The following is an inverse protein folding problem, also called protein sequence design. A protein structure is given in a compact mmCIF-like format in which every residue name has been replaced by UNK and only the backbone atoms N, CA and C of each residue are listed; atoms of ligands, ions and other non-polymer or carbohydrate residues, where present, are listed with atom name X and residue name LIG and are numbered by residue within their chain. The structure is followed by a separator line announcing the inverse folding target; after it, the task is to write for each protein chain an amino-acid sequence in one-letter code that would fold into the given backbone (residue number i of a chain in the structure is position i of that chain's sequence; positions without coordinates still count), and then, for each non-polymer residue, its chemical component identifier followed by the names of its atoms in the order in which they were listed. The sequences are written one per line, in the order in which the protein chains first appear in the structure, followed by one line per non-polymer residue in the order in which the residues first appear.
data_IF_205893240480
#
_entry.id   IF_205893240480
#
_cell.length_a   1.000
_cell.length_b   1.000
_cell.length_c   1.000
_cell.angle_alpha   90.00
_cell.angle_beta   90.00
_cell.angle_gamma   90.00
#
_symmetry.space_group_name_H-M   'P 1'
#
loop_
_entity.id
_entity.type
_entity.pdbx_description
1 polymer ?
#
# COMPACT_ATOMS: atom_id res chain seq x y z
N UNK A 1 30.94 -28.67 49.51
CA UNK A 1 30.81 -29.14 48.37
C UNK A 1 29.56 -28.67 47.65
N UNK A 2 29.58 -28.55 46.36
CA UNK A 2 29.96 -28.75 44.99
C UNK A 2 28.18 -28.67 44.34
N UNK A 3 27.75 -27.70 43.94
CA UNK A 3 26.92 -27.83 43.35
C UNK A 3 26.44 -26.41 42.03
N UNK A 4 27.90 -25.53 41.78
CA UNK A 4 27.86 -24.37 41.07
C UNK A 4 28.58 -24.88 39.69
N UNK A 5 28.95 -26.03 39.35
CA UNK A 5 29.92 -26.02 38.79
C UNK A 5 29.65 -27.02 36.99
N UNK A 6 28.40 -27.73 37.19
CA UNK A 6 27.50 -28.22 36.08
C UNK A 6 26.63 -27.45 35.34
N UNK A 7 26.70 -26.33 35.82
CA UNK A 7 25.45 -25.52 34.49
C UNK A 7 26.87 -24.71 34.01
N UNK A 8 27.97 -24.51 33.80
CA UNK A 8 28.60 -24.04 32.53
C UNK A 8 29.29 -24.78 31.35
N UNK A 9 28.95 -26.42 31.54
CA UNK A 9 29.07 -26.87 30.77
C UNK A 9 27.97 -27.43 29.98
N UNK A 10 27.15 -27.10 30.08
CA UNK A 10 25.47 -27.01 28.94
C UNK A 10 25.20 -26.39 27.72
N UNK A 11 26.08 -25.08 27.90
CA UNK A 11 26.16 -24.12 27.41
C UNK A 11 27.00 -24.22 26.09
N UNK A 12 27.98 -24.94 25.97
CA UNK A 12 28.70 -25.34 24.85
C UNK A 12 28.92 -25.72 23.98
N UNK A 13 27.77 -27.09 24.17
CA UNK A 13 27.63 -28.30 23.07
C UNK A 13 26.01 -28.00 22.13
N UNK A 14 25.37 -26.55 21.92
CA UNK A 14 24.35 -26.58 21.23
C UNK A 14 25.39 -25.69 20.11
N UNK A 15 26.81 -25.33 20.32
CA UNK A 15 27.09 -24.25 18.85
C UNK A 15 27.70 -25.47 18.37
N UNK A 16 27.47 -26.77 18.22
CA UNK A 16 27.93 -27.63 17.49
C UNK A 16 27.33 -28.48 16.73
N UNK A 17 26.20 -28.16 16.43
CA UNK A 17 25.19 -28.62 15.36
C UNK A 17 24.27 -27.54 14.34
N UNK A 18 24.89 -26.43 13.90
CA UNK A 18 24.81 -26.03 12.72
C UNK A 18 25.80 -25.87 11.62
N UNK A 19 26.62 -27.07 11.54
CA UNK A 19 27.29 -26.94 10.57
C UNK A 19 26.85 -28.22 9.69
N UNK A 20 25.87 -28.74 9.58
CA UNK A 20 25.71 -30.03 8.61
C UNK A 20 24.24 -30.17 8.09
N UNK A 21 23.47 -29.88 7.06
CA UNK A 21 22.15 -29.51 6.75
C UNK A 21 21.80 -28.27 6.30
N UNK A 22 21.62 -27.86 4.99
CA UNK A 22 22.68 -28.04 3.75
C UNK A 22 21.93 -26.52 2.99
N UNK A 23 22.52 -27.08 1.47
CA UNK A 23 22.52 -25.75 0.30
C UNK A 23 21.66 -25.28 0.45
N UNK A 24 21.68 -23.89 1.07
CA UNK A 24 20.71 -23.08 0.50
C UNK A 24 20.15 -22.83 -0.86
N UNK A 25 19.56 -23.24 -1.87
CA UNK A 25 18.94 -23.16 -3.00
C UNK A 25 19.12 -21.57 -2.99
N UNK A 26 20.60 -21.18 -2.92
CA UNK A 26 20.13 -19.71 -3.68
C UNK A 26 18.99 -19.55 -4.68
N UNK A 27 17.73 -19.29 -4.57
CA UNK A 27 16.66 -19.31 -5.58
C UNK A 27 17.57 -18.03 -6.55
N UNK A 28 18.08 -18.68 -7.53
CA UNK A 28 18.93 -18.10 -8.71
C UNK A 28 17.88 -16.85 -8.94
N UNK A 29 18.39 -15.76 -8.15
CA UNK A 29 17.59 -14.29 -8.54
C UNK A 29 18.01 -14.42 -10.13
N UNK A 30 16.88 -13.99 -10.62
CA UNK A 30 16.83 -14.39 -12.41
C UNK A 30 17.89 -13.02 -12.09
N UNK A 31 19.06 -13.30 -13.38
CA UNK A 31 20.00 -12.57 -13.37
C UNK A 31 19.30 -10.73 -13.74
N UNK A 32 19.69 -10.15 -13.09
CA UNK A 32 18.98 -9.21 -13.44
C UNK A 32 19.65 -8.67 -14.64
N UNK A 33 18.82 -8.99 -15.90
CA UNK A 33 19.93 -8.59 -16.92
C UNK A 33 20.11 -7.26 -17.00
N UNK A 34 21.25 -6.61 -17.29
CA UNK A 34 21.63 -5.35 -17.97
C UNK A 34 20.27 -4.86 -18.59
N UNK A 35 19.38 -3.42 -17.20
CA UNK A 35 18.41 -2.63 -17.48
C UNK A 35 18.77 -2.73 -18.83
N UNK A 36 17.96 -3.00 -20.08
CA UNK A 36 18.24 -2.32 -21.07
C UNK A 36 18.07 -1.19 -21.27
N UNK A 37 18.22 -0.40 -21.19
CA UNK A 37 18.48 1.44 -20.84
C UNK A 37 19.24 1.65 -21.72
N UNK A 38 19.05 1.44 -23.16
CA UNK A 38 19.14 2.50 -24.12
C UNK A 38 18.33 3.56 -23.48
N UNK A 39 19.21 4.96 -23.38
CA UNK A 39 18.26 5.97 -22.67
C UNK A 39 17.26 6.26 -23.97
N UNK A 40 16.30 5.61 -24.02
CA UNK A 40 15.45 5.89 -24.83
C UNK A 40 15.25 7.75 -24.55
N UNK A 41 14.92 8.03 -25.37
CA UNK A 41 14.90 9.57 -25.32
C UNK A 41 13.58 10.22 -24.95
N UNK A 42 13.14 9.89 -23.34
CA UNK A 42 11.84 9.82 -23.21
C UNK A 42 11.14 11.77 -23.47
N UNK A 43 10.19 11.81 -24.37
CA UNK A 43 9.75 12.76 -24.95
C UNK A 43 8.94 13.27 -23.56
N UNK A 44 8.10 14.29 -23.72
CA UNK A 44 7.68 14.32 -22.51
C UNK A 44 5.84 14.20 -22.88
N UNK A 45 5.81 14.11 -24.40
CA UNK A 45 4.34 13.17 -24.77
C UNK A 45 4.79 11.75 -24.32
N UNK A 46 5.30 11.30 -24.13
CA UNK A 46 5.71 10.12 -24.18
C UNK A 46 5.25 9.58 -22.71
N UNK A 47 5.90 10.19 -21.73
CA UNK A 47 5.67 10.35 -19.98
C UNK A 47 3.88 10.75 -20.31
N UNK A 48 3.48 12.15 -20.52
CA UNK A 48 2.43 12.64 -21.16
C UNK A 48 1.31 11.13 -20.89
N UNK A 49 1.31 10.25 -21.90
CA UNK A 49 0.90 8.85 -22.63
C UNK A 49 0.61 8.02 -22.04
N UNK A 50 1.92 8.22 -21.43
CA UNK A 50 2.12 7.06 -20.36
C UNK A 50 1.17 7.00 -18.96
N UNK A 51 0.98 8.69 -18.29
CA UNK A 51 0.35 9.29 -17.50
C UNK A 51 -1.31 8.82 -17.38
N UNK A 52 -1.58 8.99 -19.06
CA UNK A 52 -3.26 8.89 -18.99
C UNK A 52 -3.49 7.56 -19.23
N UNK A 53 -2.60 6.49 -19.78
CA UNK A 53 -2.54 5.00 -19.73
C UNK A 53 -3.01 4.38 -18.37
N UNK A 54 -2.24 4.98 -17.40
CA UNK A 54 -2.16 4.59 -16.09
C UNK A 54 -3.43 5.01 -15.40
N UNK A 55 -3.96 6.63 -15.61
CA UNK A 55 -5.20 6.90 -15.18
C UNK A 55 -6.02 6.14 -15.95
N UNK A 56 -5.82 5.54 -17.35
CA UNK A 56 -7.54 4.89 -17.45
C UNK A 56 -7.29 3.42 -16.71
N UNK A 57 -6.32 2.82 -16.68
CA UNK A 57 -6.09 1.31 -15.93
C UNK A 57 -6.68 1.49 -14.86
N UNK A 58 -6.16 2.34 -13.89
CA UNK A 58 -6.72 2.65 -12.66
C UNK A 58 -8.15 2.50 -12.24
N UNK A 59 -8.76 3.65 -13.11
CA UNK A 59 -9.97 4.24 -13.03
C UNK A 59 -11.10 3.04 -13.73
N UNK A 60 -10.23 1.86 -14.65
CA UNK A 60 -10.65 0.44 -14.40
C UNK A 60 -10.84 -0.36 -13.64
N UNK A 61 -10.30 -0.26 -12.70
CA UNK A 61 -10.60 -1.20 -11.35
C UNK A 61 -11.41 -0.89 -10.40
N UNK A 62 -11.94 -0.22 -10.69
CA UNK A 62 -13.05 0.06 -9.80
C UNK A 62 -14.50 -0.61 -10.09
N UNK A 63 -14.98 -1.32 -8.31
CA UNK A 63 -16.16 -2.27 -8.12
C UNK A 63 -17.31 -1.41 -8.24
N UNK A 64 -18.42 -2.38 -8.12
CA UNK A 64 -19.84 -1.52 -7.68
C UNK A 64 -19.89 -0.96 -6.28
N UNK A 65 -19.42 -1.48 -5.27
CA UNK A 65 -18.92 -0.98 -4.36
C UNK A 65 -18.37 0.08 -3.70
N UNK A 66 -17.56 0.76 -5.27
CA UNK A 66 -16.54 2.23 -5.06
C UNK A 66 -15.07 1.58 -4.39
N UNK A 67 -15.03 0.32 -4.44
CA UNK A 67 -13.67 0.13 -4.14
C UNK A 67 -12.39 0.18 -5.24
N UNK A 68 -11.15 0.13 -5.64
CA UNK A 68 -11.10 -0.27 -6.54
C UNK A 68 -9.49 -1.01 -6.29
N UNK A 69 -9.87 -2.70 -7.17
CA UNK A 69 -8.65 -3.74 -6.88
C UNK A 69 -9.56 -4.57 -7.72
N UNK A 70 -8.27 -5.44 -8.74
CA UNK A 70 -8.84 -6.49 -9.44
C UNK A 70 -8.42 -7.88 -8.17
N UNK A 71 -8.00 -7.35 -7.22
CA UNK A 71 -7.27 -8.23 -6.08
C UNK A 71 -8.40 -8.16 -4.99
N UNK A 72 -9.28 -9.34 -4.90
CA UNK A 72 -9.96 -9.10 -3.50
C UNK A 72 -8.90 -8.75 -1.82
N UNK A 73 -8.69 -9.46 -1.93
CA UNK A 73 -7.72 -9.66 -0.48
C UNK A 73 -6.78 -8.34 0.07
N UNK A 74 -6.89 -7.14 -1.04
CA UNK A 74 -5.62 -5.93 -0.88
C UNK A 74 -6.74 -5.22 -1.71
N UNK A 75 -7.87 -5.24 -1.24
CA UNK A 75 -8.67 -4.02 -1.76
C UNK A 75 -8.72 -3.01 -1.03
N UNK A 76 -8.59 -3.36 0.42
CA UNK A 76 -8.46 -1.76 1.09
C UNK A 76 -6.90 -0.91 1.15
N UNK A 77 -6.25 -1.82 0.76
CA UNK A 77 -4.79 -1.24 0.63
C UNK A 77 -4.83 -0.21 -1.03
N UNK A 78 -5.09 -1.04 -1.96
CA UNK A 78 -5.04 -0.95 -3.40
C UNK A 78 -6.16 0.04 -3.85
N UNK A 79 -7.33 0.40 -2.89
CA UNK A 79 -8.30 1.78 -3.07
C UNK A 79 -7.59 2.52 -2.41
N UNK A 80 -7.00 2.55 -1.08
CA UNK A 80 -6.60 3.77 -0.91
C UNK A 80 -5.29 4.45 -1.63
N UNK A 81 -4.30 2.98 -2.05
CA UNK A 81 -3.16 3.73 -2.99
C UNK A 81 -3.85 4.75 -4.67
N UNK A 82 -4.93 4.27 -5.03
CA UNK A 82 -5.60 4.19 -6.48
C UNK A 82 -5.76 5.70 -5.79
N UNK A 83 -6.67 6.16 -4.82
CA UNK A 83 -6.89 7.72 -4.76
C UNK A 83 -5.90 8.66 -4.42
N UNK A 84 -5.05 7.82 -3.79
CA UNK A 84 -3.76 9.06 -3.97
C UNK A 84 -3.15 9.18 -4.80
N UNK A 85 -2.78 8.33 -5.75
CA UNK A 85 -1.87 8.17 -7.28
C UNK A 85 -2.86 9.12 -7.80
N UNK A 86 -4.92 9.16 -8.14
CA UNK A 86 -5.32 10.10 -8.62
C UNK A 86 -5.58 11.46 -8.03
N UNK A 87 -5.06 11.39 -7.01
CA UNK A 87 -5.27 13.02 -6.56
C UNK A 87 -4.27 13.21 -6.80
N UNK A 88 -3.07 12.97 -6.51
CA UNK A 88 -1.35 13.52 -6.91
C UNK A 88 -1.13 13.59 -8.90
N UNK A 89 -2.44 12.93 -9.57
CA UNK A 89 -2.42 13.07 -10.98
C UNK A 89 -3.12 14.65 -10.77
N UNK A 90 -3.76 14.89 -9.99
CA UNK A 90 -4.63 16.11 -10.12
C UNK A 90 -6.14 16.14 -10.34
N UNK A 91 -6.80 14.80 -9.96
CA UNK A 91 -8.08 14.56 -9.96
C UNK A 91 -8.56 15.26 -8.75
N UNK A 92 -9.74 16.03 -8.68
CA UNK A 92 -10.29 16.57 -7.79
C UNK A 92 -11.41 15.64 -6.68
N UNK A 93 -11.29 15.73 -5.76
CA UNK A 93 -11.88 15.23 -4.49
C UNK A 93 -13.66 14.91 -4.98
N UNK A 94 -14.15 15.87 -5.84
CA UNK A 94 -15.95 16.05 -6.41
C UNK A 94 -16.48 15.04 -7.31
N UNK A 95 -14.84 14.22 -7.98
CA UNK A 95 -15.54 13.38 -9.09
C UNK A 95 -15.91 12.49 -8.43
N UNK A 96 -16.98 11.83 -9.33
CA UNK A 96 -17.82 10.31 -8.84
C UNK A 96 -16.75 9.15 -8.41
N UNK A 97 -16.17 8.60 -9.13
CA UNK A 97 -14.98 7.97 -8.54
C UNK A 97 -14.10 8.24 -7.55
N UNK A 98 -14.30 9.19 -7.17
CA UNK A 98 -13.44 9.52 -6.13
C UNK A 98 -13.96 9.68 -5.15
N UNK A 99 -15.20 10.30 -4.92
CA UNK A 99 -16.43 10.52 -4.07
C UNK A 99 -16.77 8.88 -3.74
N UNK A 100 -16.56 7.56 -4.78
CA UNK A 100 -17.30 6.11 -4.22
C UNK A 100 -16.09 5.97 -3.84
N UNK A 101 -14.80 6.20 -3.78
CA UNK A 101 -13.27 5.39 -3.39
C UNK A 101 -13.63 6.26 -2.12
N UNK A 102 -13.42 7.29 -1.69
CA UNK A 102 -13.70 7.81 0.06
C UNK A 102 -14.72 7.66 0.47
N UNK A 103 -15.93 7.30 0.09
CA UNK A 103 -17.03 6.43 0.93
C UNK A 103 -16.83 5.03 1.03
N UNK A 104 -16.21 3.87 0.56
CA UNK A 104 -15.93 3.07 0.37
C UNK A 104 -14.98 3.25 1.53
N UNK A 105 -13.74 3.57 1.64
CA UNK A 105 -13.03 4.19 2.68
C UNK A 105 -13.49 4.41 4.17
N UNK A 106 -13.90 5.60 3.76
CA UNK A 106 -15.19 5.57 5.26
C UNK A 106 -15.55 5.06 6.00
N UNK A 107 -16.85 4.32 4.83
CA UNK A 107 -17.20 3.01 5.75
C UNK A 107 -16.77 1.84 6.32
N UNK A 108 -15.01 1.68 6.26
CA UNK A 108 -14.80 0.31 6.69
C UNK A 108 -14.54 0.56 8.35
N UNK A 109 -15.17 -0.48 8.82
CA UNK A 109 -14.72 -0.91 10.33
C UNK A 109 -13.66 -1.13 11.30
N UNK A 110 -13.54 -0.16 11.51
CA UNK A 110 -11.77 -0.43 12.31
C UNK A 110 -11.48 -1.62 12.92
N UNK A 111 -12.84 -2.64 13.30
CA UNK A 111 -12.39 -3.43 14.23
C UNK A 111 -12.66 -4.75 13.16
N UNK A 112 -13.06 -5.13 12.17
CA UNK A 112 -13.63 -6.15 11.10
C UNK A 112 -12.45 -5.63 9.98
N UNK A 113 -12.59 -4.67 9.28
CA UNK A 113 -12.21 -4.63 8.10
C UNK A 113 -10.33 -4.03 8.25
N UNK A 114 -9.92 -3.88 9.59
CA UNK A 114 -8.38 -4.13 9.83
C UNK A 114 -8.11 -4.95 10.27
N UNK A 115 -8.47 -6.08 9.95
CA UNK A 115 -7.82 -7.35 10.85
C UNK A 115 -5.95 -7.01 10.79
N UNK A 116 -5.14 -8.32 11.66
CA UNK A 116 -3.83 -7.27 12.08
C UNK A 116 -2.91 -7.88 11.06
N UNK A 117 -2.89 -7.81 9.80
CA UNK A 117 -2.25 -8.35 8.65
C UNK A 117 -2.59 -6.86 7.57
N UNK A 118 -2.73 -5.48 7.74
CA UNK A 118 -3.18 -4.53 7.05
C UNK A 118 -2.32 -3.41 7.77
N UNK A 119 -1.52 -3.68 8.56
CA UNK A 119 0.02 -2.37 9.30
C UNK A 119 -0.41 -0.99 8.65
N UNK A 120 -0.09 -1.38 6.89
CA UNK A 120 0.41 -0.16 6.17
C UNK A 120 -0.95 0.16 5.36
N UNK A 121 -1.97 -0.39 5.16
CA UNK A 121 -3.42 0.40 4.69
C UNK A 121 -3.77 1.45 5.72
N UNK A 122 -4.10 1.37 6.95
CA UNK A 122 -4.11 2.52 7.73
C UNK A 122 -3.45 3.77 7.33
N UNK A 123 -2.10 3.59 7.53
CA UNK A 123 -1.57 5.45 7.48
C UNK A 123 -1.73 5.30 6.37
N UNK A 124 -1.97 4.34 5.05
CA UNK A 124 -1.63 5.06 3.45
C UNK A 124 -3.08 5.80 3.63
N UNK A 125 -4.20 4.71 3.70
CA UNK A 125 -5.60 5.60 4.15
C UNK A 125 -5.55 7.35 4.88
N UNK A 126 -5.12 7.00 6.01
CA UNK A 126 -5.20 8.44 6.88
C UNK A 126 -4.67 9.13 5.79
N UNK A 127 -3.65 8.80 4.94
CA UNK A 127 -2.50 10.07 4.32
C UNK A 127 -3.38 10.18 2.88
N UNK A 128 -4.03 9.04 2.42
CA UNK A 128 -5.14 9.58 0.95
C UNK A 128 -6.24 10.92 1.79
N UNK A 129 -6.69 10.19 2.90
CA UNK A 129 -7.78 11.24 3.37
C UNK A 129 -7.62 12.50 3.48
N UNK A 130 -6.24 12.91 4.87
CA UNK A 130 -5.78 13.96 4.96
C UNK A 130 -5.29 14.81 3.61
N UNK A 131 -4.71 14.29 2.83
CA UNK A 131 -4.77 14.88 1.35
C UNK A 131 -5.61 15.43 0.31
N UNK A 132 -6.47 14.43 0.56
CA UNK A 132 -8.11 15.04 -0.11
C UNK A 132 -8.85 16.25 0.61
N UNK A 133 -8.60 16.05 1.84
CA UNK A 133 -9.13 16.94 2.96
C UNK A 133 -8.14 18.62 2.90
N UNK A 134 -6.94 18.16 2.60
CA UNK A 134 -6.30 19.19 2.39
C UNK A 134 -6.27 20.36 1.37
N UNK A 135 -6.54 19.93 0.23
CA UNK A 135 -7.15 20.49 -1.09
C UNK A 135 -8.65 20.62 -1.24
N UNK A 136 -9.36 20.36 -0.43
CA UNK A 136 -10.82 21.02 0.02
C UNK A 136 -10.59 22.72 0.17
N UNK A 137 -11.67 23.28 -0.47
CA UNK A 137 -11.80 24.71 -0.19
C UNK A 137 -12.65 24.82 1.02
N UNK A 138 -12.47 26.10 1.77
CA UNK A 138 -12.93 25.97 3.15
C UNK A 138 -14.35 26.11 3.29
N UNK A 139 -14.91 26.50 2.22
CA UNK A 139 -16.65 25.76 2.05
C UNK A 139 -16.86 24.35 2.22
N UNK A 140 -16.07 23.73 1.36
CA UNK A 140 -16.33 22.28 1.36
C UNK A 140 -15.64 21.85 2.69
N UNK A 141 -15.05 21.99 3.27
CA UNK A 141 -14.14 21.96 4.68
C UNK A 141 -15.61 21.78 5.81
N UNK A 142 -15.81 23.24 5.59
CA UNK A 142 -17.11 23.75 6.34
C UNK A 142 -18.61 22.73 6.59
N UNK A 143 -18.74 22.48 5.40
CA UNK A 143 -20.26 21.17 4.94
C UNK A 143 -19.56 19.71 5.20
N UNK A 144 -18.40 19.35 5.34
CA UNK A 144 -17.51 17.76 5.34
C UNK A 144 -17.93 17.70 6.89
N UNK A 145 -17.74 19.08 8.11
CA UNK A 145 -17.35 19.07 9.38
C UNK A 145 -18.91 19.13 9.80
N UNK A 146 -19.57 19.61 9.12
CA UNK A 146 -21.25 19.06 9.52
C UNK A 146 -21.96 17.84 9.37
N UNK A 147 -21.37 17.31 8.58
CA UNK A 147 -21.55 15.71 8.52
C UNK A 147 -21.02 14.70 9.23
N UNK A 148 -20.11 15.33 9.93
CA UNK A 148 -19.22 14.46 11.04
C UNK A 148 -19.44 14.39 12.40
N UNK A 149 -20.31 15.48 12.45
CA UNK A 149 -21.13 16.07 13.85
C UNK A 149 -22.55 15.24 14.25
N UNK A 150 -22.83 15.14 13.31
CA UNK A 150 -24.33 14.12 12.58
C UNK A 150 -24.32 12.45 13.21
#
# INVERSE_FOLDING_TARGET
MSGSLRIRIVCLAVLAAMAFLGPTRAAARPAAGPLIGASANLTDDDVTRAIAKGRAYLLGLRNGDGSFTAEPQWRNCYTSLILMTLAYMGEHPNRDHMRQGMSYLINLAPDRDFNRREGYALPIRIMALAYLYRNLTDEQKARARQVIKA
#
